data_IF_681442247475
#
_entry.id   IF_681442247475
#
_cell.length_a   1.000
_cell.length_b   1.000
_cell.length_c   1.000
_cell.angle_alpha   90.00
_cell.angle_beta   90.00
_cell.angle_gamma   90.00
#
_symmetry.space_group_name_H-M   'P 1'
#
loop_
_entity.id
_entity.type
_entity.pdbx_description
1 polymer ?
#
# COMPACT_ATOMS: atom_id res chain seq x y z
N UNK A 1 0.64 6.30 -7.90
CA UNK A 1 0.63 5.30 -8.78
C UNK A 1 -0.46 4.59 -8.52
N UNK A 2 -1.58 4.48 -10.10
CA UNK A 2 -2.33 3.37 -9.32
C UNK A 2 -2.37 1.86 -9.51
N UNK A 3 -2.60 1.40 -8.21
CA UNK A 3 -2.25 -0.22 -8.28
C UNK A 3 -3.24 -0.89 -8.50
N UNK A 4 -3.19 -1.65 -9.09
CA UNK A 4 -4.46 -2.56 -9.50
C UNK A 4 -4.34 -3.96 -8.68
N UNK A 5 -5.06 -4.48 -7.83
CA UNK A 5 -5.36 -5.45 -7.19
C UNK A 5 -6.19 -6.50 -7.36
N UNK A 6 -6.67 -7.56 -7.36
CA UNK A 6 -7.58 -8.81 -7.38
C UNK A 6 -8.05 -9.53 -5.98
N UNK A 7 -8.87 -8.55 -5.29
CA UNK A 7 -9.21 -8.94 -3.58
C UNK A 7 -10.29 -10.72 -3.86
N UNK A 8 -10.11 -11.10 -2.90
CA UNK A 8 -11.10 -12.36 -2.55
C UNK A 8 -11.80 -12.58 -1.12
N UNK A 9 -13.32 -13.14 -1.04
CA UNK A 9 -14.02 -13.48 -0.25
C UNK A 9 -13.47 -14.56 0.75
N UNK A 10 -13.28 -14.80 1.84
CA UNK A 10 -13.40 -15.73 2.90
C UNK A 10 -14.67 -16.35 3.29
N UNK A 11 -14.44 -17.12 4.12
CA UNK A 11 -15.58 -18.05 4.67
C UNK A 11 -16.45 -17.63 5.70
N UNK A 12 -15.73 -16.14 6.16
CA UNK A 12 -16.37 -14.65 7.20
C UNK A 12 -16.87 -14.19 6.45
N UNK A 13 -16.95 -13.71 4.90
CA UNK A 13 -17.51 -12.42 4.43
C UNK A 13 -16.34 -11.86 4.32
N UNK A 14 -15.21 -12.00 5.02
CA UNK A 14 -13.77 -10.58 5.21
C UNK A 14 -13.41 -10.90 3.74
N UNK A 15 -12.93 -9.14 3.24
CA UNK A 15 -12.36 -8.60 1.64
C UNK A 15 -10.87 -9.30 2.14
N UNK A 16 -9.98 -10.40 1.40
CA UNK A 16 -8.61 -10.61 1.55
C UNK A 16 -7.84 -9.95 0.37
N UNK A 17 -6.98 -9.17 0.58
CA UNK A 17 -6.36 -8.65 -0.42
C UNK A 17 -4.90 -9.34 -0.66
N UNK A 18 -4.33 -9.95 -1.58
CA UNK A 18 -3.23 -10.69 -2.35
C UNK A 18 -2.07 -10.06 -1.63
N UNK A 19 -1.82 -8.71 -1.71
CA UNK A 19 -0.92 -8.15 -0.62
C UNK A 19 -0.55 -8.34 0.41
N UNK A 20 -2.01 -8.41 1.63
CA UNK A 20 -2.31 -9.11 2.56
C UNK A 20 -1.04 -10.34 2.90
N UNK A 21 -1.50 -11.52 1.77
CA UNK A 21 -1.12 -12.82 1.42
C UNK A 21 0.88 -12.41 1.46
N UNK A 22 1.18 -11.57 0.75
CA UNK A 22 2.79 -11.77 0.53
C UNK A 22 3.70 -12.10 1.78
N UNK A 23 3.15 -11.36 2.69
CA UNK A 23 4.04 -11.59 4.38
C UNK A 23 4.05 -13.23 4.36
N UNK A 24 2.55 -13.49 4.36
CA UNK A 24 1.88 -14.84 4.91
C UNK A 24 2.52 -16.13 4.13
N UNK A 25 2.62 -16.08 2.92
CA UNK A 25 3.26 -17.04 1.63
C UNK A 25 4.45 -16.62 1.25
N UNK A 26 5.39 -15.41 1.79
CA UNK A 26 6.49 -15.50 1.02
C UNK A 26 6.73 -15.34 -0.24
N UNK A 27 5.55 -15.04 -0.92
CA UNK A 27 5.42 -15.23 -2.20
C UNK A 27 5.78 -13.95 -2.90
N UNK A 28 5.85 -13.54 -4.40
CA UNK A 28 5.76 -12.25 -4.97
C UNK A 28 4.20 -12.16 -4.55
N UNK A 29 3.52 -10.85 -4.95
CA UNK A 29 2.35 -10.73 -5.22
C UNK A 29 1.45 -11.59 -6.60
N UNK A 30 2.48 -11.52 -7.93
CA UNK A 30 2.10 -11.66 -9.01
C UNK A 30 1.78 -12.93 -9.01
N UNK A 31 2.60 -14.16 -8.10
CA UNK A 31 2.52 -15.27 -7.91
C UNK A 31 1.45 -15.47 -7.52
N UNK A 32 0.71 -14.80 -6.15
CA UNK A 32 -0.59 -15.27 -5.16
C UNK A 32 -1.50 -15.11 -5.86
N UNK A 33 -1.57 -14.31 -6.53
CA UNK A 33 -2.88 -13.22 -8.09
C UNK A 33 -2.83 -14.37 -8.47
N UNK A 34 -1.68 -15.00 -9.81
CA UNK A 34 -1.60 -16.16 -10.83
C UNK A 34 -2.59 -17.21 -9.81
N UNK A 35 -1.97 -17.84 -8.59
CA UNK A 35 -2.61 -18.55 -7.43
C UNK A 35 -4.44 -18.52 -7.75
N UNK A 36 -4.73 -17.80 -6.85
CA UNK A 36 -6.26 -16.96 -6.78
C UNK A 36 -6.93 -17.33 -7.97
N UNK A 37 -6.25 -16.59 -9.02
CA UNK A 37 -6.98 -16.55 -9.71
C UNK A 37 -7.27 -18.17 -10.53
N UNK A 38 -5.87 -19.13 -10.24
CA UNK A 38 -6.24 -20.11 -11.24
C UNK A 38 -6.76 -21.11 -10.16
N UNK A 39 -7.96 -20.79 -8.98
CA UNK A 39 -8.74 -21.52 -8.06
C UNK A 39 -9.61 -20.94 -8.31
N UNK A 40 -10.45 -19.50 -8.94
CA UNK A 40 -11.48 -19.65 -8.78
C UNK A 40 -12.06 -19.69 -10.43
N UNK A 41 -10.72 -20.01 -11.45
CA UNK A 41 -11.18 -20.63 -12.61
C UNK A 41 -11.52 -22.05 -12.12
N UNK A 42 -10.63 -22.70 -11.82
CA UNK A 42 -10.42 -24.20 -11.62
C UNK A 42 -12.00 -24.96 -10.94
N UNK A 43 -12.19 -24.46 -9.59
CA UNK A 43 -13.59 -24.80 -8.47
C UNK A 43 -14.51 -23.73 -8.06
N UNK A 44 -15.18 -23.65 -9.09
CA UNK A 44 -16.57 -22.69 -9.11
C UNK A 44 -17.13 -22.69 -7.86
N UNK A 45 -17.28 -21.60 -7.58
CA UNK A 45 -18.06 -21.09 -6.24
C UNK A 45 -17.22 -21.23 -4.72
N UNK A 46 -16.42 -21.14 -4.79
CA UNK A 46 -15.37 -21.92 -3.68
C UNK A 46 -14.46 -20.20 -3.72
N UNK A 47 -13.82 -19.41 -4.24
CA UNK A 47 -13.71 -18.06 -4.29
C UNK A 47 -14.28 -17.24 -5.20
N UNK A 48 -14.59 -15.73 -5.34
CA UNK A 48 -15.05 -14.79 -6.37
C UNK A 48 -13.61 -13.61 -5.84
N UNK A 49 -13.67 -13.43 -7.00
CA UNK A 49 -12.62 -12.19 -6.75
C UNK A 49 -13.12 -10.93 -7.50
N UNK A 50 -13.10 -9.36 -6.86
CA UNK A 50 -13.33 -8.33 -7.21
C UNK A 50 -11.68 -7.75 -7.70
N UNK A 51 -11.76 -6.97 -8.69
CA UNK A 51 -10.81 -6.29 -9.00
C UNK A 51 -10.85 -4.98 -8.61
N UNK A 52 -9.70 -4.75 -7.86
CA UNK A 52 -10.16 -3.27 -6.89
C UNK A 52 -8.85 -2.77 -7.42
N UNK A 53 -8.69 -1.00 -6.79
CA UNK A 53 -7.47 -0.64 -7.30
C UNK A 53 -7.45 1.03 -6.04
N UNK A 54 -5.84 0.18 -5.12
CA UNK A 54 -5.72 1.17 -4.47
C UNK A 54 -4.39 2.31 -4.99
N UNK A 55 -5.51 3.51 -4.43
CA UNK A 55 -4.56 4.86 -5.11
C UNK A 55 -3.53 5.06 -3.94
N UNK A 56 -2.19 4.80 -4.11
CA UNK A 56 -1.29 5.65 -2.93
C UNK A 56 -0.82 7.03 -3.96
N UNK A 57 -0.36 7.76 -3.01
CA UNK A 57 0.49 9.21 -3.40
C UNK A 57 1.86 8.81 -2.52
N UNK A 58 2.82 8.83 -3.76
CA UNK A 58 4.02 8.80 -3.23
C UNK A 58 4.79 10.10 -3.56
N UNK A 59 5.58 10.65 -2.72
CA UNK A 59 6.40 11.52 -3.23
C UNK A 59 7.57 11.51 -4.40
N UNK A 60 7.55 11.92 -5.19
CA UNK A 60 8.71 11.86 -6.76
C UNK A 60 9.86 11.70 -5.54
N UNK A 61 10.97 11.18 -6.32
CA UNK A 61 12.42 11.76 -5.17
C UNK A 61 12.87 13.05 -5.75
N UNK A 62 12.29 14.02 -6.89
CA UNK A 62 12.79 15.24 -7.10
C UNK A 62 11.95 16.53 -5.75
N UNK A 63 10.77 15.93 -5.17
CA UNK A 63 10.14 16.34 -4.24
C UNK A 63 11.02 16.02 -2.36
N UNK A 64 11.48 14.48 -2.89
CA UNK A 64 12.04 14.50 -1.16
C UNK A 64 13.09 15.41 -0.94
N UNK A 65 14.36 15.78 -1.70
CA UNK A 65 14.73 17.08 -0.91
C UNK A 65 14.15 18.03 -0.27
N UNK A 66 12.95 18.65 -1.68
CA UNK A 66 12.45 20.25 -1.31
C UNK A 66 11.56 19.69 0.05
N UNK A 67 10.67 18.92 -0.10
CA UNK A 67 9.95 18.73 1.93
C UNK A 67 10.74 18.28 2.44
N UNK A 68 12.25 17.89 2.40
CA UNK A 68 12.86 17.80 3.34
C UNK A 68 13.76 19.23 4.21
N UNK A 69 14.11 19.86 3.21
CA UNK A 69 14.59 21.79 3.04
C UNK A 69 13.46 22.18 3.70
N UNK A 70 12.33 22.12 3.34
CA UNK A 70 11.06 22.77 4.65
C UNK A 70 11.26 22.51 5.85
N UNK A 71 11.16 21.40 6.26
CA UNK A 71 11.40 20.73 7.27
C UNK A 71 11.88 21.10 8.09
N UNK A 72 13.56 21.40 7.82
CA UNK A 72 14.93 21.94 8.22
C UNK A 72 14.69 23.34 8.33
N UNK A 73 13.50 24.46 7.44
CA UNK A 73 13.61 25.82 7.66
C UNK A 73 12.67 25.70 8.90
N UNK A 74 12.12 24.94 8.67
CA UNK A 74 10.56 25.26 9.63
C UNK A 74 11.40 24.88 11.59
N UNK A 75 12.38 23.81 11.19
CA UNK A 75 12.65 23.34 12.77
C UNK A 75 13.57 24.37 13.28
N UNK A 76 14.28 25.32 11.68
CA UNK A 76 15.31 26.56 12.53
C UNK A 76 14.33 27.51 13.09
N UNK A 77 13.17 27.74 12.68
CA UNK A 77 12.84 28.96 12.57
C UNK A 77 12.32 28.94 14.14
N UNK A 78 11.28 27.43 14.29
CA UNK A 78 10.77 26.93 16.07
C UNK A 78 12.04 26.98 17.13
N UNK A 79 12.75 26.71 16.68
CA UNK A 79 14.39 27.01 17.65
C UNK A 79 14.91 28.32 17.84
N UNK A 80 14.74 29.08 16.70
CA UNK A 80 14.87 30.37 17.59
C UNK A 80 13.93 31.00 17.77
N UNK A 81 13.26 31.28 17.82
CA UNK A 81 11.50 31.27 18.41
C UNK A 81 11.13 30.65 20.03
N UNK A 82 12.12 29.77 19.87
CA UNK A 82 12.41 28.66 21.49
C UNK A 82 13.34 29.62 22.45
N UNK A 83 14.44 29.83 21.62
CA UNK A 83 15.80 30.95 22.22
C UNK A 83 15.44 31.91 22.67
N UNK A 84 14.69 32.45 21.55
CA UNK A 84 14.30 34.31 21.33
C UNK A 84 13.15 34.23 23.20
N UNK A 85 12.90 33.87 23.77
CA UNK A 85 11.95 33.61 24.77
C UNK A 85 12.06 32.94 26.64
N UNK A 86 14.21 33.02 26.38
CA UNK A 86 14.91 33.05 27.61
C UNK A 86 15.64 34.38 27.80
#
# INVERSE_FOLDING_TARGET
MKKRSASCIDQQGTIVDPLDLVPVFVLEHQKIVGGVKSIESTVRGVIQTEQDTRMCWELNEEARPLIKRKVDSIENVVQGHVKGRV
#
